data_IF_977968853085
#
_entry.id   IF_977968853085
#
_cell.length_a   1.000
_cell.length_b   1.000
_cell.length_c   1.000
_cell.angle_alpha   90.00
_cell.angle_beta   90.00
_cell.angle_gamma   90.00
#
_symmetry.space_group_name_H-M   'P 1'
#
loop_
_entity.id
_entity.type
_entity.pdbx_description
1 polymer ?
#
# COMPACT_ATOMS: atom_id res chain seq x y z
N UNK A 1 -5.99 6.54 22.09
CA UNK A 1 -5.71 8.35 21.95
C UNK A 1 -7.24 8.71 21.63
N UNK A 2 -7.35 9.26 23.16
CA UNK A 2 -8.53 10.64 23.11
C UNK A 2 -7.63 11.98 22.00
N UNK A 3 -8.16 12.45 21.01
CA UNK A 3 -8.30 13.53 21.03
C UNK A 3 -8.61 13.98 18.99
N UNK A 4 -9.11 13.27 18.33
CA UNK A 4 -9.36 13.69 16.80
C UNK A 4 -10.88 12.93 17.05
N UNK A 5 -12.06 13.69 16.49
CA UNK A 5 -13.12 13.08 16.49
C UNK A 5 -13.63 12.22 15.39
N UNK A 6 -14.29 11.71 15.28
CA UNK A 6 -14.99 9.86 14.35
C UNK A 6 -15.05 9.93 13.17
N UNK A 7 -14.94 11.85 12.21
CA UNK A 7 -14.98 12.42 11.04
C UNK A 7 -13.71 13.08 10.13
N UNK A 8 -12.80 12.81 11.17
CA UNK A 8 -11.45 13.22 10.46
C UNK A 8 -10.34 12.41 10.26
N UNK A 9 -10.80 10.83 10.92
CA UNK A 9 -9.77 9.73 11.02
C UNK A 9 -10.52 8.45 10.14
N UNK A 10 -9.87 8.02 9.69
CA UNK A 10 -10.70 6.37 8.54
C UNK A 10 -9.03 5.66 8.66
N UNK A 11 -9.63 4.54 9.25
CA UNK A 11 -8.35 3.70 8.59
C UNK A 11 -7.37 3.35 9.81
N UNK A 12 -8.02 2.96 10.82
CA UNK A 12 -7.61 2.25 12.26
C UNK A 12 -7.76 0.87 12.06
N UNK A 13 -7.35 0.10 10.52
CA UNK A 13 -7.79 -1.48 10.47
C UNK A 13 -6.75 -1.57 9.84
N UNK A 14 -5.68 -2.68 10.25
CA UNK A 14 -4.35 -3.36 9.23
C UNK A 14 -4.68 -3.36 8.21
N UNK A 15 -4.22 -2.36 7.33
CA UNK A 15 -4.59 -2.17 6.13
C UNK A 15 -4.04 -3.59 4.86
N UNK A 16 -4.87 -4.71 4.76
CA UNK A 16 -4.53 -6.19 4.23
C UNK A 16 -4.27 -5.87 2.92
N UNK A 17 -2.71 -6.65 2.39
CA UNK A 17 -3.13 -5.92 0.95
C UNK A 17 -3.17 -6.96 0.00
N UNK A 18 -4.14 -7.26 -0.33
CA UNK A 18 -4.93 -8.43 -1.33
C UNK A 18 -4.19 -8.85 -2.55
N UNK A 19 -3.64 -8.41 -3.25
CA UNK A 19 -2.16 -8.61 -3.84
C UNK A 19 -1.18 -9.43 -3.57
N UNK A 20 -0.87 -9.58 -2.07
CA UNK A 20 -0.12 -10.47 -1.33
C UNK A 20 -0.89 -11.44 -0.36
N UNK A 21 -2.08 -11.02 0.17
CA UNK A 21 -2.33 -12.34 1.06
C UNK A 21 -3.50 -13.69 0.07
N UNK A 22 -3.62 -13.11 -1.47
CA UNK A 22 -3.82 -14.31 -1.72
C UNK A 22 -2.80 -15.49 -2.12
N UNK A 23 -1.57 -14.88 -1.51
CA UNK A 23 -0.50 -15.86 -1.37
C UNK A 23 -0.29 -16.92 -0.38
N UNK A 24 -0.64 -16.06 0.90
CA UNK A 24 -0.48 -16.33 2.36
C UNK A 24 -1.56 -17.06 3.47
N UNK A 25 -2.99 -17.78 2.74
CA UNK A 25 -3.29 -18.38 2.82
C UNK A 25 -3.93 -19.39 1.97
N UNK A 26 -2.98 -20.70 2.37
CA UNK A 26 -3.58 -22.15 1.70
C UNK A 26 -4.13 -22.77 2.62
N UNK A 27 -5.13 -22.12 3.49
CA UNK A 27 -5.53 -22.85 4.39
C UNK A 27 -7.11 -22.31 5.28
N UNK A 28 -7.45 -21.41 4.61
CA UNK A 28 -9.08 -20.57 4.93
C UNK A 28 -9.62 -21.80 4.90
N UNK A 29 -10.76 -21.92 5.44
CA UNK A 29 -11.95 -22.76 4.92
C UNK A 29 -13.01 -22.06 4.42
N UNK A 30 -12.87 -21.81 3.18
CA UNK A 30 -13.87 -21.39 1.67
C UNK A 30 -13.39 -21.80 0.86
N UNK A 31 -13.33 -23.35 0.78
CA UNK A 31 -12.83 -24.04 -0.38
C UNK A 31 -14.39 -24.42 -1.30
N UNK A 32 -14.99 -23.60 -1.75
CA UNK A 32 -15.83 -23.59 -2.96
C UNK A 32 -16.40 -22.32 -3.91
N UNK A 33 -15.82 -22.59 -5.40
CA UNK A 33 -16.17 -21.44 -6.32
C UNK A 33 -14.88 -20.50 -6.30
N UNK A 34 -13.48 -20.56 -6.72
CA UNK A 34 -12.81 -19.93 -7.30
C UNK A 34 -12.04 -20.51 -8.54
N UNK A 35 -12.49 -19.53 -9.49
CA UNK A 35 -12.55 -19.84 -10.67
C UNK A 35 -10.63 -19.96 -11.14
N UNK A 36 -10.01 -20.51 -12.43
CA UNK A 36 -8.66 -20.95 -12.67
C UNK A 36 -7.36 -19.86 -12.61
N UNK A 37 -7.98 -18.83 -12.36
CA UNK A 37 -7.44 -17.22 -12.49
C UNK A 37 -6.66 -16.84 -11.30
N UNK A 38 -6.71 -17.54 -10.14
CA UNK A 38 -6.40 -16.97 -8.56
C UNK A 38 -5.50 -18.03 -8.46
N UNK A 39 -5.41 -19.27 -8.81
CA UNK A 39 -4.21 -20.16 -8.50
C UNK A 39 -2.72 -19.84 -9.58
N UNK A 40 -3.22 -19.12 -10.92
CA UNK A 40 -1.91 -19.76 -11.31
C UNK A 40 -1.17 -17.79 -11.35
N UNK A 41 -1.56 -16.67 -10.27
CA UNK A 41 -1.80 -15.39 -9.71
C UNK A 41 -0.73 -16.02 -8.66
N UNK A 42 -0.91 -16.76 -7.35
CA UNK A 42 0.03 -17.03 -6.44
C UNK A 42 0.92 -18.16 -7.32
N UNK A 43 0.97 -18.68 -8.07
CA UNK A 43 2.48 -19.17 -8.62
C UNK A 43 3.56 -18.00 -8.85
N UNK A 44 2.95 -17.59 -9.65
CA UNK A 44 3.12 -16.27 -10.31
C UNK A 44 3.79 -15.09 -9.00
N UNK A 45 3.73 -14.74 -8.04
CA UNK A 45 4.11 -14.50 -7.58
C UNK A 45 5.25 -14.81 -6.23
N UNK A 46 4.50 -15.63 -5.99
CA UNK A 46 5.75 -16.81 -5.44
C UNK A 46 6.97 -17.36 -6.34
N UNK A 47 6.86 -17.44 -7.81
CA UNK A 47 8.39 -17.49 -8.72
C UNK A 47 8.65 -16.22 -9.05
N UNK A 48 8.10 -14.69 -8.76
CA UNK A 48 8.77 -13.45 -8.83
C UNK A 48 9.46 -13.48 -7.71
N UNK A 49 8.81 -14.00 -6.51
CA UNK A 49 9.66 -13.81 -5.15
C UNK A 49 10.40 -14.28 -4.89
N UNK A 50 11.00 -15.69 -5.35
CA UNK A 50 12.09 -16.53 -5.25
C UNK A 50 13.22 -15.91 -6.44
N UNK A 51 13.02 -15.46 -7.46
CA UNK A 51 14.14 -15.23 -8.51
C UNK A 51 13.97 -13.78 -8.64
N UNK A 52 13.52 -12.87 -8.45
CA UNK A 52 13.81 -11.40 -8.14
C UNK A 52 13.98 -10.61 -6.68
N UNK A 53 15.22 -10.19 -6.84
CA UNK A 53 15.68 -9.32 -5.30
C UNK A 53 14.41 -8.57 -4.94
N UNK A 54 14.31 -8.52 -3.77
CA UNK A 54 12.45 -7.72 -2.83
C UNK A 54 12.32 -6.51 -3.73
N UNK A 55 13.85 -5.77 -4.04
CA UNK A 55 13.13 -4.47 -4.45
C UNK A 55 12.44 -4.36 -6.12
N UNK A 56 12.71 -5.66 -6.54
CA UNK A 56 12.62 -6.20 -7.80
C UNK A 56 11.05 -6.60 -7.76
N UNK A 57 10.93 -7.43 -7.13
CA UNK A 57 8.90 -7.94 -6.79
C UNK A 57 8.40 -6.86 -6.38
N UNK A 58 8.73 -5.86 -5.43
CA UNK A 58 7.72 -4.73 -4.95
C UNK A 58 7.65 -3.78 -6.14
N UNK A 59 8.44 -3.36 -6.90
CA UNK A 59 8.52 -2.94 -8.22
C UNK A 59 7.28 -3.53 -9.65
N UNK A 60 7.75 -4.76 -9.46
CA UNK A 60 6.38 -5.59 -10.66
C UNK A 60 5.34 -5.61 -10.09
N UNK A 61 4.92 -5.65 -8.56
CA UNK A 61 3.28 -5.71 -8.16
C UNK A 61 3.06 -4.28 -8.46
N UNK A 62 3.96 -3.39 -8.04
CA UNK A 62 3.80 -1.81 -7.54
C UNK A 62 3.13 -1.68 -9.23
N UNK A 63 3.84 -2.14 -10.18
CA UNK A 63 3.51 -1.27 -11.57
C UNK A 63 2.05 -2.26 -12.04
N UNK A 64 1.51 -3.28 -11.91
CA UNK A 64 0.43 -3.89 -11.99
C UNK A 64 -0.48 -3.55 -11.66
N UNK A 65 -0.42 -3.05 -10.11
CA UNK A 65 -1.19 -2.27 -9.17
C UNK A 65 -1.65 -0.90 -10.37
N UNK A 66 -0.64 0.03 -10.52
CA UNK A 66 -0.94 1.19 -11.27
C UNK A 66 -1.91 1.20 -12.74
N UNK A 67 -1.11 -0.25 -13.54
CA UNK A 67 -2.06 -0.64 -15.06
C UNK A 67 -3.41 -1.00 -14.60
N UNK A 68 -3.59 -1.91 -13.67
CA UNK A 68 -5.18 -2.48 -12.78
C UNK A 68 -5.68 -0.81 -12.50
N UNK A 69 -4.95 -0.33 -11.51
CA UNK A 69 -6.31 0.99 -11.00
C UNK A 69 -6.41 2.40 -12.42
N UNK A 70 -5.52 2.61 -13.13
CA UNK A 70 -5.60 3.12 -14.54
C UNK A 70 -6.81 3.10 -15.37
N UNK A 71 -7.06 1.63 -15.48
CA UNK A 71 -8.05 0.86 -16.26
C UNK A 71 -9.37 0.36 -15.38
N UNK A 72 -9.53 0.73 -13.88
CA UNK A 72 -10.73 1.13 -13.14
C UNK A 72 -11.10 -0.71 -12.93
N UNK A 73 -9.69 -1.62 -13.15
CA UNK A 73 -9.86 -2.66 -12.57
C UNK A 73 -9.98 -2.65 -11.42
N UNK A 74 -10.76 -3.88 -10.53
CA UNK A 74 -10.60 -3.89 -9.04
C UNK A 74 -11.40 -3.40 -8.44
N UNK A 75 -12.04 -2.62 -8.98
CA UNK A 75 -12.92 -1.04 -8.28
C UNK A 75 -14.40 -1.54 -7.35
N UNK A 76 -14.55 -2.63 -7.23
CA UNK A 76 -15.43 -3.70 -6.86
C UNK A 76 -15.12 -5.02 -5.52
N UNK A 77 -13.74 -4.76 -5.52
CA UNK A 77 -13.08 -5.84 -5.07
C UNK A 77 -12.65 -5.13 -3.37
N UNK A 78 -13.09 -5.92 -2.80
CA UNK A 78 -13.07 -5.25 -0.92
C UNK A 78 -11.64 -4.55 -1.04
N UNK A 79 -10.93 -5.08 -1.45
CA UNK A 79 -9.25 -5.32 -1.23
C UNK A 79 -8.84 -4.19 -1.96
N UNK A 80 -8.92 -3.36 -3.03
CA UNK A 80 -8.62 -2.42 -3.80
C UNK A 80 -9.57 -1.36 -3.99
N UNK A 81 -10.89 -1.19 -3.60
CA UNK A 81 -12.16 -0.66 -3.34
C UNK A 81 -11.79 1.00 -3.17
N UNK A 82 -10.92 0.97 -1.36
CA UNK A 82 -10.56 1.88 -0.69
C UNK A 82 -9.87 3.26 -1.79
N UNK A 83 -8.62 3.00 -2.94
CA UNK A 83 -8.15 4.10 -3.35
C UNK A 83 -9.43 4.32 -4.65
N UNK A 84 -10.21 4.26 -4.95
CA UNK A 84 -11.24 4.63 -5.34
C UNK A 84 -12.22 4.98 -4.81
N UNK A 85 -12.22 4.99 -3.59
CA UNK A 85 -13.45 6.44 -2.24
C UNK A 85 -12.74 7.41 -2.16
N UNK A 86 -11.49 7.55 -2.38
CA UNK A 86 -10.30 9.00 -2.34
C UNK A 86 -11.34 10.28 -2.96
N UNK A 87 -11.80 10.30 -4.04
CA UNK A 87 -12.25 11.33 -4.59
C UNK A 87 -13.59 11.91 -3.17
N UNK A 88 -14.17 10.76 -3.14
CA UNK A 88 -15.27 11.36 -1.85
C UNK A 88 -14.40 11.86 -0.24
N UNK A 89 -13.41 11.97 -0.23
CA UNK A 89 -12.72 12.19 1.08
C UNK A 89 -11.47 13.54 0.85
N UNK A 90 -11.13 13.63 -0.42
CA UNK A 90 -10.27 14.80 -0.91
C UNK A 90 -10.57 15.29 -1.98
N UNK A 91 -10.26 16.88 -1.95
CA UNK A 91 -10.28 18.16 -2.88
C UNK A 91 -9.47 18.54 -3.43
N UNK A 92 -9.40 19.09 -4.55
CA UNK A 92 -8.63 20.31 -4.58
C UNK A 92 -8.14 21.17 -4.07
N UNK A 93 -6.94 21.14 -4.06
CA UNK A 93 -6.19 22.40 -2.69
C UNK A 93 -6.12 21.99 -1.47
N UNK A 94 -6.57 20.71 -0.68
CA UNK A 94 -6.43 19.47 0.32
C UNK A 94 -5.13 19.55 0.94
N UNK A 95 -4.86 19.06 1.92
CA UNK A 95 -3.85 18.35 2.49
C UNK A 95 -3.64 17.30 3.06
N UNK A 96 -3.31 16.06 2.39
CA UNK A 96 -3.48 14.57 2.98
C UNK A 96 -2.04 14.18 3.37
N UNK A 97 -2.47 13.58 4.44
CA UNK A 97 -1.57 12.55 5.30
C UNK A 97 -1.67 10.99 4.82
N UNK A 98 -0.50 10.40 4.56
CA UNK A 98 -0.65 8.92 3.97
C UNK A 98 0.74 8.25 5.03
N UNK A 99 -0.34 7.64 5.86
CA UNK A 99 0.99 7.10 7.03
C UNK A 99 0.79 5.98 6.53
N UNK A 100 2.43 4.80 6.65
CA UNK A 100 2.23 3.61 5.74
C UNK A 100 2.35 3.96 4.73
N UNK A 101 2.69 4.41 3.99
CA UNK A 101 2.67 4.89 2.60
C UNK A 101 2.67 3.80 1.65
N UNK A 102 4.07 3.13 2.08
CA UNK A 102 3.97 1.79 1.43
C UNK A 102 4.46 1.77 0.17
N UNK A 103 3.87 1.32 -1.06
CA UNK A 103 3.92 1.89 -2.53
C UNK A 103 3.51 3.08 -3.25
N UNK A 104 2.98 3.29 -2.26
CA UNK A 104 2.40 4.60 -2.69
C UNK A 104 1.14 4.52 -3.50
N UNK A 105 -0.07 3.12 -3.16
CA UNK A 105 -1.04 3.33 -3.65
C UNK A 105 -2.17 3.96 -3.22
N UNK A 106 -2.19 4.94 -1.82
CA UNK A 106 -3.02 6.23 -1.63
C UNK A 106 -2.55 7.57 -1.87
N UNK A 107 -1.04 7.79 -1.78
CA UNK A 107 -0.33 8.55 -1.80
C UNK A 107 -0.60 9.58 -3.20
N UNK A 108 -0.28 8.13 -4.61
CA UNK A 108 -0.14 9.00 -5.84
C UNK A 108 -1.38 9.45 -6.19
N UNK A 109 -2.87 8.55 -6.28
CA UNK A 109 -4.42 9.13 -6.13
C UNK A 109 -4.51 10.01 -5.60
N UNK A 110 -3.89 10.36 -4.60
CA UNK A 110 -4.07 11.44 -3.43
C UNK A 110 -3.20 12.68 -4.17
N UNK A 111 -2.11 12.56 -4.47
CA UNK A 111 -1.87 13.40 -4.80
C UNK A 111 -2.56 14.02 -6.19
N UNK A 112 -2.77 13.22 -7.44
CA UNK A 112 -3.76 14.19 -8.36
C UNK A 112 -4.98 14.48 -8.04
N UNK A 113 -5.61 13.74 -6.77
CA UNK A 113 -6.97 14.58 -6.53
C UNK A 113 -7.12 15.90 -5.36
N UNK A 114 -5.99 15.89 -5.11
CA UNK A 114 -5.46 17.60 -4.34
C UNK A 114 -5.15 18.52 -5.43
N UNK A 115 -4.17 17.60 -6.41
CA UNK A 115 -3.62 18.60 -7.55
C UNK A 115 -2.97 19.73 -7.09
N UNK A 116 -2.30 20.74 -7.72
CA UNK A 116 -1.34 21.46 -7.75
C UNK A 116 -0.96 22.85 -6.31
N UNK A 117 -2.38 22.63 -6.24
CA UNK A 117 -2.38 23.59 -5.01
C UNK A 117 -2.57 23.01 -3.73
N UNK A 118 -2.69 21.17 -3.53
CA UNK A 118 -2.74 20.49 -2.45
C UNK A 118 -1.34 20.17 -1.98
N UNK A 119 -1.32 19.54 -1.04
CA UNK A 119 0.07 18.74 -0.63
C UNK A 119 -0.48 17.49 -0.08
N UNK A 120 0.46 16.36 -0.54
CA UNK A 120 0.46 14.95 0.31
C UNK A 120 1.45 14.58 0.80
N UNK A 121 1.84 14.34 2.15
CA UNK A 121 2.73 14.06 3.34
C UNK A 121 2.57 12.45 3.02
N UNK A 122 3.89 11.73 2.75
CA UNK A 122 3.87 9.98 2.80
C UNK A 122 4.82 9.62 3.50
N UNK A 123 4.16 8.77 4.72
CA UNK A 123 5.60 8.24 5.50
C UNK A 123 5.83 6.93 5.26
N UNK A 124 6.76 6.38 5.07
CA UNK A 124 6.92 5.19 4.79
C UNK A 124 8.34 4.86 5.92
N UNK A 125 8.47 3.89 6.96
CA UNK A 125 9.71 3.84 7.47
C UNK A 125 10.58 2.67 6.63
N UNK A 126 10.00 1.66 6.10
CA UNK A 126 10.96 0.77 5.83
C UNK A 126 12.25 1.23 4.51
N UNK A 127 13.10 0.91 4.39
CA UNK A 127 14.74 1.83 3.51
C UNK A 127 13.83 1.31 1.97
N UNK A 128 13.31 -0.50 1.83
CA UNK A 128 13.19 -1.06 0.68
C UNK A 128 12.23 -0.65 0.09
N UNK A 129 11.08 -0.31 0.79
CA UNK A 129 10.05 0.03 0.06
C UNK A 129 9.62 1.60 -0.21
N UNK A 130 10.36 2.42 1.18
CA UNK A 130 10.41 3.97 0.57
C UNK A 130 11.57 4.10 -0.64
N UNK A 131 12.36 3.43 -0.74
CA UNK A 131 12.97 3.58 -2.23
C UNK A 131 12.14 3.07 -3.69
N UNK A 132 11.31 1.91 -3.75
CA UNK A 132 10.04 1.99 -4.47
C UNK A 132 9.12 2.70 -4.25
N UNK A 133 8.72 3.72 -2.66
CA UNK A 133 7.28 4.65 -3.12
C UNK A 133 7.99 5.82 -3.96
N UNK A 134 9.12 5.97 -3.67
CA UNK A 134 10.25 7.88 -4.02
C UNK A 134 10.45 7.27 -5.55
N UNK A 135 10.59 5.82 -6.07
CA UNK A 135 9.95 5.94 -7.42
C UNK A 135 8.44 5.73 -8.34
N UNK A 136 7.36 5.30 -7.40
CA UNK A 136 5.99 5.51 -7.94
C UNK A 136 6.10 6.94 -7.91
N UNK A 137 6.09 7.57 -7.12
CA UNK A 137 6.00 9.13 -6.81
C UNK A 137 6.58 10.21 -7.68
N UNK A 138 7.70 9.63 -8.79
CA UNK A 138 8.33 10.30 -9.58
C UNK A 138 7.28 11.25 -10.37
N UNK A 139 7.36 12.46 -10.56
CA UNK A 139 6.70 13.35 -10.93
C UNK A 139 5.44 14.26 -10.06
N UNK A 140 5.40 13.30 -9.27
CA UNK A 140 3.89 13.78 -8.04
C UNK A 140 4.96 15.06 -7.28
N UNK A 141 5.03 16.18 -7.75
CA UNK A 141 5.74 17.34 -7.43
C UNK A 141 4.67 18.10 -5.94
N UNK A 142 3.84 17.84 -5.67
CA UNK A 142 2.94 17.91 -4.62
C UNK A 142 3.26 16.95 -3.63
N UNK A 143 4.02 15.71 -3.51
CA UNK A 143 4.57 14.69 -2.82
C UNK A 143 5.54 15.31 -1.48
N UNK A 144 5.51 14.94 -0.48
CA UNK A 144 6.84 15.32 0.41
C UNK A 144 6.98 13.59 1.28
N UNK A 145 8.26 12.97 0.85
CA UNK A 145 7.77 11.49 1.99
C UNK A 145 9.04 11.78 2.83
N UNK A 146 8.45 10.76 3.74
CA UNK A 146 9.47 11.36 4.90
C UNK A 146 9.50 9.33 5.08
N UNK A 147 10.83 9.16 5.30
CA UNK A 147 11.51 7.77 6.03
C UNK A 147 11.54 7.76 7.10
N UNK A 148 10.59 7.91 7.81
CA UNK A 148 10.53 7.71 9.35
C UNK A 148 9.33 7.09 9.95
N UNK A 149 9.20 5.99 10.91
CA UNK A 149 7.87 5.73 11.70
C UNK A 149 7.09 6.86 12.42
N UNK A 150 5.99 7.18 12.26
CA UNK A 150 5.50 8.22 13.53
C UNK A 150 4.87 7.69 14.87
N UNK A 151 5.83 8.58 15.98
CA UNK A 151 5.61 7.95 16.98
C UNK A 151 5.31 9.07 17.71
N UNK A 152 4.93 9.01 19.38
CA UNK A 152 4.96 10.09 20.46
C UNK A 152 5.84 10.97 20.82
N UNK A 153 7.42 10.80 20.11
CA UNK A 153 8.34 11.05 20.32
C UNK A 153 9.66 11.16 19.10
N UNK A 154 10.39 11.83 18.86
CA UNK A 154 11.75 11.55 17.89
C UNK A 154 12.48 10.84 18.48
N UNK A 155 12.55 9.52 18.22
CA UNK A 155 13.82 8.58 18.91
C UNK A 155 14.24 7.36 17.64
N UNK A 156 15.47 7.06 17.85
CA UNK A 156 15.45 5.67 17.11
C UNK A 156 14.65 4.34 17.52
N UNK A 157 13.62 3.35 16.83
CA UNK A 157 13.22 2.34 17.25
C UNK A 157 14.10 0.93 16.47
N UNK A 158 13.63 0.05 16.94
CA UNK A 158 14.23 -1.15 16.10
C UNK A 158 13.01 -1.44 15.74
N UNK A 159 12.72 -1.61 13.94
CA UNK A 159 11.19 -2.22 13.81
C UNK A 159 11.51 -3.98 13.50
N UNK A 160 10.73 -4.96 14.17
CA UNK A 160 10.26 -6.36 14.36
C UNK A 160 9.46 -6.45 13.33
N UNK A 161 9.68 -7.49 12.54
CA UNK A 161 9.26 -8.23 11.81
C UNK A 161 9.12 -9.65 11.35
N UNK A 162 8.11 -10.28 12.16
CA UNK A 162 8.38 -12.14 12.34
C UNK A 162 7.82 -12.81 11.27
N UNK A 163 7.00 -11.97 10.58
CA UNK A 163 6.64 -12.64 8.65
C UNK A 163 7.31 -12.69 7.80
N UNK A 164 8.47 -12.70 8.24
CA UNK A 164 9.78 -12.10 6.97
C UNK A 164 10.64 -13.29 7.51
N UNK A 165 10.18 -14.10 8.95
CA UNK A 165 11.41 -15.15 9.05
C UNK A 165 10.30 -16.55 8.80
N UNK A 166 8.85 -16.10 9.55
CA UNK A 166 8.22 -17.34 8.84
C UNK A 166 7.50 -17.54 7.51
N UNK A 167 7.20 -16.53 6.54
CA UNK A 167 6.52 -16.81 5.23
C UNK A 167 7.98 -16.10 4.47
N UNK A 168 8.33 -15.68 4.40
CA UNK A 168 9.66 -14.78 3.85
C UNK A 168 9.15 -13.52 3.25
N UNK A 169 8.24 -13.40 3.48
CA UNK A 169 7.87 -12.13 3.15
C UNK A 169 7.74 -10.84 4.57
N UNK A 170 8.11 -9.48 4.24
CA UNK A 170 7.60 -8.43 5.10
C UNK A 170 6.31 -7.94 4.81
N UNK A 171 5.55 -8.37 5.76
CA UNK A 171 4.34 -7.86 6.23
C UNK A 171 4.19 -6.60 7.22
N UNK A 172 3.74 -5.94 6.12
CA UNK A 172 3.74 -4.31 6.93
C UNK A 172 2.31 -4.33 7.30
N UNK A 173 2.06 -4.50 8.53
CA UNK A 173 1.21 -4.35 9.70
C UNK A 173 1.76 -3.62 10.91
#
# INVERSE_FOLDING_TARGET
YPGHGPETTIGHEVLYNPFVTEVLEPGGELQELIPSGSVMKALLHKILYRTLPLEGYLRAVSRLFFISYRLGLGRRSAATEYVYHLPRLAKAGDTAIDIGANLGYYARPLSEIVGTAGRVHAVEPVPVVCRVLRRNLRGCRNVEIFDCALGAENKEITMSNDSARETGYLGTG
#
